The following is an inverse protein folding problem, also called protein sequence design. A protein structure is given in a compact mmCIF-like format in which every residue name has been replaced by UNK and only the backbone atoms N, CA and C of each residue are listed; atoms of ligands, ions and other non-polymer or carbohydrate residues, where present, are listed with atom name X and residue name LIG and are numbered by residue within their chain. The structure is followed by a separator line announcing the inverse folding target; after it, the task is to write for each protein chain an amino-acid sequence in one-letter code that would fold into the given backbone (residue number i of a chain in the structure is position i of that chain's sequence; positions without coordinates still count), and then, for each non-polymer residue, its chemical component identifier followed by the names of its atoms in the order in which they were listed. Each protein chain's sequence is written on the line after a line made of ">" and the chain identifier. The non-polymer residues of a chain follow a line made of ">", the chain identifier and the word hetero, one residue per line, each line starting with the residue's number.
data_IF_599283440005
#
_entry.id   IF_599283440005
#
_cell.length_a   1.000
_cell.length_b   1.000
_cell.length_c   1.000
_cell.angle_alpha   90.00
_cell.angle_beta   90.00
_cell.angle_gamma   90.00
#
_symmetry.space_group_name_H-M   'P 1'
#
loop_
_entity.id
_entity.type
_entity.pdbx_description
1 polymer ?
#
# COMPACT_ATOMS: atom_id res chain seq x y z
N UNK A 1 -9.56 1.27 16.20
CA UNK A 1 -8.35 0.83 15.27
C UNK A 1 -8.71 1.55 14.03
N UNK A 2 -10.06 0.86 13.35
CA UNK A 2 -10.35 1.69 12.02
C UNK A 2 -10.48 2.72 11.96
N UNK A 3 -11.60 3.54 12.97
CA UNK A 3 -11.46 5.48 12.81
C UNK A 3 -9.94 5.58 12.30
N UNK A 4 -8.92 5.43 12.99
CA UNK A 4 -7.93 5.99 13.17
C UNK A 4 -7.07 5.30 12.27
N UNK A 5 -7.01 4.23 11.59
CA UNK A 5 -6.63 3.77 10.35
C UNK A 5 -7.44 5.18 9.07
N UNK A 6 -8.57 4.83 9.33
CA UNK A 6 -9.21 6.13 8.07
C UNK A 6 -8.91 7.53 8.44
N UNK A 7 -8.89 8.21 9.43
CA UNK A 7 -8.20 9.50 9.44
C UNK A 7 -6.60 9.34 9.09
N UNK A 8 -5.54 8.45 9.60
CA UNK A 8 -4.96 8.35 8.87
C UNK A 8 -4.01 8.23 7.21
N UNK A 9 -4.89 7.55 6.50
CA UNK A 9 -4.89 7.75 4.97
C UNK A 9 -5.73 8.49 4.67
N UNK A 10 -6.59 9.72 4.96
CA UNK A 10 -7.08 10.87 4.45
C UNK A 10 -5.91 11.59 3.87
N UNK A 11 -5.35 11.77 5.12
CA UNK A 11 -4.09 13.08 4.92
C UNK A 11 -3.34 12.70 3.38
N UNK A 12 -2.65 11.21 3.60
CA UNK A 12 -2.12 10.82 2.15
C UNK A 12 -3.44 11.10 0.71
N UNK A 13 -4.34 11.15 0.69
CA UNK A 13 -5.88 10.73 -0.19
C UNK A 13 -5.35 12.26 -0.30
N UNK A 14 -5.82 12.99 0.52
CA UNK A 14 -6.07 14.83 -0.12
C UNK A 14 -4.58 14.68 -0.92
N UNK A 15 -3.54 14.12 -0.42
CA UNK A 15 -2.45 14.79 -1.15
C UNK A 15 -1.75 14.41 -2.47
N UNK A 16 -2.80 12.99 -2.59
CA UNK A 16 -2.45 12.76 -4.25
C UNK A 16 -2.57 13.91 -5.32
N UNK A 17 -4.03 14.83 -4.71
CA UNK A 17 -4.36 15.89 -5.46
C UNK A 17 -3.27 16.86 -5.93
N UNK A 18 -2.02 16.68 -5.37
CA UNK A 18 -0.85 17.77 -5.51
C UNK A 18 0.31 17.39 -5.75
N UNK A 19 0.07 15.53 -6.43
CA UNK A 19 0.93 15.15 -6.80
C UNK A 19 1.61 15.37 -8.48
N UNK A 20 2.76 14.79 -8.67
CA UNK A 20 3.42 15.08 -9.65
C UNK A 20 3.42 13.59 -10.67
N UNK A 21 2.41 13.41 -11.28
CA UNK A 21 2.10 12.62 -11.89
C UNK A 21 2.64 13.21 -13.96
N UNK A 22 2.36 11.85 -14.50
CA UNK A 22 3.01 12.06 -15.97
C UNK A 22 1.78 12.79 -17.33
N UNK A 23 1.84 14.15 -17.54
CA UNK A 23 0.99 14.82 -18.70
C UNK A 23 1.19 14.03 -19.89
N UNK A 24 -0.27 13.37 -19.96
CA UNK A 24 0.20 13.26 -21.53
C UNK A 24 -0.03 13.91 -22.89
N UNK A 25 0.20 14.34 -24.01
CA UNK A 25 -0.02 15.24 -24.89
C UNK A 25 -1.27 14.99 -25.05
N UNK A 26 -1.98 13.68 -25.50
CA UNK A 26 -3.22 13.44 -26.07
C UNK A 26 -4.45 13.41 -25.33
N UNK A 27 -5.09 13.73 -25.14
CA UNK A 27 -6.43 13.45 -24.82
C UNK A 27 -7.00 11.89 -24.21
N UNK A 28 -6.25 11.60 -22.83
CA UNK A 28 -6.58 10.22 -22.93
C UNK A 28 -8.22 9.67 -21.84
N UNK A 29 -8.45 8.41 -22.85
CA UNK A 29 -9.57 7.95 -22.65
C UNK A 29 -9.46 7.17 -21.46
N UNK A 30 -10.71 6.84 -20.46
CA UNK A 30 -10.25 6.06 -19.51
C UNK A 30 -10.91 4.52 -19.68
N UNK A 31 -9.51 4.09 -19.65
CA UNK A 31 -9.60 2.29 -20.29
C UNK A 31 -10.01 1.68 -18.91
N UNK A 32 -11.20 1.54 -18.67
CA UNK A 32 -12.27 0.78 -17.56
C UNK A 32 -11.46 -0.60 -17.19
N UNK A 33 -11.52 -1.63 -18.38
CA UNK A 33 -10.88 -2.80 -18.58
C UNK A 33 -9.84 -2.81 -17.22
N UNK A 34 -8.72 -2.05 -17.82
CA UNK A 34 -7.41 -2.26 -17.62
C UNK A 34 -7.29 -1.50 -16.16
N UNK A 35 -8.26 -0.41 -16.06
CA UNK A 35 -7.58 0.13 -14.25
C UNK A 35 -8.69 -1.16 -13.54
N UNK A 36 -9.63 -1.47 -14.03
CA UNK A 36 -10.89 -2.67 -13.11
C UNK A 36 -9.12 -3.62 -12.70
N UNK A 37 -8.72 -4.12 -13.37
CA UNK A 37 -8.30 -5.68 -13.78
C UNK A 37 -6.62 -5.63 -13.27
N UNK A 38 -6.43 -3.91 -12.99
CA UNK A 38 -5.09 -3.61 -12.02
C UNK A 38 -5.10 -3.30 -10.78
N UNK A 39 -6.39 -2.69 -10.48
CA UNK A 39 -7.01 -2.62 -9.51
C UNK A 39 -7.56 -3.71 -8.57
N UNK A 40 -8.10 -5.00 -9.34
CA UNK A 40 -8.46 -6.34 -8.73
C UNK A 40 -7.22 -7.19 -8.44
N UNK A 41 -5.78 -7.12 -8.97
CA UNK A 41 -5.06 -7.92 -9.23
C UNK A 41 -4.49 -7.40 -7.74
N UNK A 42 -4.37 -6.13 -7.96
CA UNK A 42 -3.41 -5.74 -6.62
C UNK A 42 -4.63 -6.03 -5.26
N UNK A 43 -5.77 -5.83 -5.43
CA UNK A 43 -6.48 -5.97 -4.21
C UNK A 43 -6.44 -7.47 -3.69
N UNK A 44 -6.64 -8.47 -4.83
CA UNK A 44 -6.37 -9.89 -4.74
C UNK A 44 -4.63 -10.02 -3.96
N UNK A 45 -3.55 -9.51 -4.66
CA UNK A 45 -2.97 -9.95 -3.70
C UNK A 45 -2.71 -9.27 -2.23
N UNK A 46 -3.45 -7.94 -2.45
CA UNK A 46 -3.38 -7.52 -0.44
C UNK A 46 -4.13 -8.45 0.32
N UNK A 47 -5.16 -9.16 -0.55
CA UNK A 47 -6.23 -10.17 0.71
C UNK A 47 -5.17 -11.43 0.39
N UNK A 48 -4.39 -12.03 0.03
CA UNK A 48 -3.45 -13.14 0.00
C UNK A 48 -2.45 -13.13 0.76
N UNK A 49 -1.81 -11.60 0.68
CA UNK A 49 -0.97 -11.05 1.73
C UNK A 49 -1.89 -10.81 3.19
N UNK A 50 -2.73 -10.79 3.33
CA UNK A 50 -3.48 -10.70 4.55
C UNK A 50 -3.62 -11.86 5.39
N UNK A 51 -4.25 -12.66 4.59
CA UNK A 51 -4.32 -14.23 4.92
C UNK A 51 -3.39 -14.81 5.22
N UNK A 52 -2.24 -14.56 4.87
CA UNK A 52 -0.89 -15.02 4.79
C UNK A 52 -0.19 -14.73 6.30
N UNK A 53 -0.35 -13.42 6.44
CA UNK A 53 0.34 -12.89 7.60
C UNK A 53 -0.52 -13.33 8.62
N UNK A 54 -1.87 -13.41 8.80
CA UNK A 54 -2.94 -13.97 9.43
C UNK A 54 -2.36 -15.50 10.31
N UNK A 55 -1.93 -16.21 9.57
CA UNK A 55 -2.05 -17.91 9.55
C UNK A 55 -0.71 -18.29 10.17
N UNK A 56 0.21 -17.01 9.65
CA UNK A 56 1.72 -17.14 10.73
C UNK A 56 2.02 -16.87 11.99
N UNK A 57 0.90 -15.32 12.19
CA UNK A 57 0.85 -15.56 13.70
C UNK A 57 0.22 -16.15 14.30
N UNK A 58 -0.87 -16.64 14.12
CA UNK A 58 -2.22 -18.02 14.34
C UNK A 58 -0.98 -18.92 14.64
N UNK A 59 0.14 -19.53 13.61
CA UNK A 59 1.06 -20.45 14.58
C UNK A 59 2.15 -19.60 15.35
N UNK A 60 2.27 -18.50 15.45
CA UNK A 60 2.66 -18.24 16.50
C UNK A 60 2.29 -18.27 17.62
N UNK A 61 1.26 -18.46 18.20
CA UNK A 61 0.23 -18.65 19.09
C UNK A 61 -0.02 -16.89 19.79
N UNK A 62 0.48 -15.81 19.39
CA UNK A 62 0.30 -14.24 19.45
C UNK A 62 -1.25 -13.95 19.58
N UNK A 63 -1.45 -13.69 20.83
CA UNK A 63 -3.05 -13.21 21.46
C UNK A 63 -3.71 -12.28 20.26
N UNK A 64 -4.92 -12.34 19.90
CA UNK A 64 -5.53 -11.96 19.33
C UNK A 64 -5.57 -10.03 19.36
N UNK A 65 -5.47 -9.76 20.97
CA UNK A 65 -5.59 -8.36 20.64
C UNK A 65 -4.11 -7.61 19.72
N UNK A 66 -3.15 -8.42 19.72
CA UNK A 66 -1.52 -8.25 19.74
C UNK A 66 -1.52 -8.12 17.92
N UNK A 67 -2.16 -8.89 17.39
CA UNK A 67 -3.04 -9.53 15.90
C UNK A 67 -3.65 -8.35 15.63
N UNK A 68 -4.50 -8.06 16.30
CA UNK A 68 -5.51 -6.86 16.01
C UNK A 68 -4.27 -5.71 15.52
N UNK A 69 -3.48 -5.32 16.57
CA UNK A 69 -2.23 -4.09 16.65
C UNK A 69 -1.50 -4.00 15.18
N UNK A 70 -1.21 -5.44 15.48
CA UNK A 70 -0.09 -5.97 13.94
C UNK A 70 -0.85 -5.96 12.93
N UNK A 71 -2.15 -5.82 12.13
CA UNK A 71 -2.91 -5.35 11.37
C UNK A 71 -3.45 -4.14 10.92
N UNK A 72 -3.19 -3.27 12.25
CA UNK A 72 -3.50 -1.93 12.13
C UNK A 72 -2.29 -1.58 11.24
N UNK A 73 -0.67 -1.81 11.86
CA UNK A 73 0.31 -1.25 11.24
C UNK A 73 0.64 -1.70 9.83
N UNK A 74 0.22 -3.16 9.86
CA UNK A 74 0.36 -3.65 8.38
C UNK A 74 -0.43 -2.93 7.06
N UNK A 75 -1.54 -2.41 8.15
CA UNK A 75 -2.60 -1.56 6.85
C UNK A 75 -2.36 0.20 7.00
N UNK A 76 -1.66 0.25 7.82
CA UNK A 76 -0.95 1.58 7.33
C UNK A 76 -0.03 1.33 6.45
N UNK A 77 0.51 0.69 6.87
CA UNK A 77 2.58 0.68 5.61
C UNK A 77 2.30 0.36 4.59
N UNK A 78 1.18 -1.13 4.23
CA UNK A 78 0.50 -1.44 2.89
C UNK A 78 0.00 -0.45 2.56
N UNK A 79 -1.25 0.36 2.86
CA UNK A 79 -2.00 1.32 1.98
C UNK A 79 -1.13 2.52 1.64
N UNK A 80 -0.50 2.61 2.35
CA UNK A 80 0.32 4.02 2.12
C UNK A 80 2.00 3.49 0.73
N UNK A 81 2.36 2.35 1.11
CA UNK A 81 2.85 1.65 -0.23
C UNK A 81 2.16 1.70 -1.04
N UNK A 82 0.52 0.98 -1.30
CA UNK A 82 -0.20 1.00 -2.17
C UNK A 82 -0.05 2.03 -3.47
N UNK A 83 -0.39 3.94 -2.51
CA UNK A 83 -0.22 4.73 -3.24
C UNK A 83 0.84 4.93 -3.92
N UNK A 84 2.00 4.57 -3.60
CA UNK A 84 3.38 4.82 -4.43
C UNK A 84 3.44 3.92 -5.71
N UNK A 85 2.65 2.60 -5.46
CA UNK A 85 2.81 1.38 -6.61
C UNK A 85 1.88 2.05 -7.77
N UNK A 86 0.22 2.77 -7.15
CA UNK A 86 -0.82 2.78 -8.21
C UNK A 86 -0.59 4.53 -8.86
N UNK A 87 0.29 5.25 -8.55
CA UNK A 87 0.83 6.16 -8.90
C UNK A 87 1.35 6.73 -10.56
N UNK A 88 1.87 5.70 -10.56
CA UNK A 88 2.58 5.13 -12.25
C UNK A 88 2.46 4.04 -12.39
N UNK A 89 2.32 3.64 -13.93
CA UNK A 89 2.32 2.37 -14.74
C UNK A 89 3.50 2.03 -15.07
N UNK A 90 4.13 2.41 -14.73
CA UNK A 90 5.66 1.90 -14.50
C UNK A 90 6.50 1.70 -13.28
N UNK A 91 7.03 0.97 -13.35
CA UNK A 91 8.25 0.71 -12.10
C UNK A 91 8.19 1.89 -10.81
N UNK A 92 8.22 1.87 -9.86
CA UNK A 92 8.09 2.87 -8.62
C UNK A 92 8.88 3.60 -8.95
N UNK A 93 10.63 3.22 -9.18
CA UNK A 93 11.58 4.32 -9.15
C UNK A 93 11.73 4.43 -10.48
N UNK A 94 11.15 4.45 -11.69
CA UNK A 94 10.91 5.65 -12.73
C UNK A 94 10.20 6.95 -12.24
N UNK A 95 11.11 7.46 -13.11
CA UNK A 95 10.47 9.39 -13.32
C UNK A 95 9.05 8.86 -13.31
N UNK A 96 7.60 9.98 -13.17
CA UNK A 96 7.89 11.16 -12.67
C UNK A 96 7.79 10.36 -10.93
N UNK A 97 8.90 10.86 -10.16
CA UNK A 97 8.75 10.99 -9.06
C UNK A 97 8.05 11.55 -8.07
N UNK A 98 7.29 11.02 -6.76
CA UNK A 98 6.40 11.94 -6.13
C UNK A 98 6.86 12.88 -5.28
N UNK A 99 5.63 14.28 -5.39
CA UNK A 99 6.29 15.45 -4.45
C UNK A 99 6.08 15.14 -3.76
N UNK A 100 7.00 16.23 -3.27
CA UNK A 100 7.84 16.21 -1.57
C UNK A 100 6.51 16.00 -0.49
N UNK A 101 4.97 16.69 -0.93
CA UNK A 101 3.90 16.86 0.10
C UNK A 101 3.77 15.43 -0.29
N UNK A 102 3.23 14.74 -1.04
CA UNK A 102 2.81 13.42 -1.27
C UNK A 102 3.94 12.52 -0.12
N UNK A 103 4.88 12.63 -0.71
CA UNK A 103 6.23 11.50 0.10
C UNK A 103 6.03 11.93 1.70
N UNK A 104 6.14 13.45 2.18
CA UNK A 104 6.25 13.52 3.31
C UNK A 104 4.63 12.91 3.72
N UNK A 105 3.86 13.48 3.50
CA UNK A 105 2.03 12.91 3.62
C UNK A 105 2.09 11.27 4.28
N UNK A 106 2.30 10.66 3.25
CA UNK A 106 2.65 9.30 3.42
C UNK A 106 3.63 9.05 4.48
N UNK A 107 5.17 8.97 4.32
CA UNK A 107 5.97 9.17 5.43
C UNK A 107 5.39 9.33 6.64
N UNK A 108 5.02 10.41 6.82
CA UNK A 108 4.76 10.97 8.63
C UNK A 108 3.70 9.88 8.98
N UNK A 109 2.34 9.92 8.05
CA UNK A 109 1.11 9.55 8.79
C UNK A 109 1.58 7.51 8.78
N UNK A 110 2.47 7.17 8.15
CA UNK A 110 2.78 6.14 8.35
C UNK A 110 3.75 5.45 9.89
N UNK A 111 4.62 6.77 9.72
CA UNK A 111 5.34 6.67 11.29
C UNK A 111 4.20 7.07 12.05
N UNK A 112 3.46 7.79 12.00
CA UNK A 112 2.80 7.99 13.16
C UNK A 112 1.82 6.84 13.54
N UNK A 113 1.14 6.61 12.63
CA UNK A 113 0.62 5.09 13.05
C UNK A 113 1.71 3.94 13.67
N UNK A 114 2.39 4.09 12.98
CA UNK A 114 3.43 2.54 13.89
C UNK A 114 4.34 3.54 15.24
N UNK A 115 3.93 4.65 15.53
CA UNK A 115 4.13 5.00 16.99
C UNK A 115 2.90 4.55 17.80
N UNK A 116 1.62 5.04 17.07
CA UNK A 116 0.67 4.63 17.77
C UNK A 116 0.67 3.11 18.68
N UNK A 117 0.79 2.33 17.40
CA UNK A 117 0.93 0.72 17.58
C UNK A 117 2.12 0.28 19.14
N UNK A 118 3.33 0.94 18.79
CA UNK A 118 4.25 0.63 19.17
C UNK A 118 4.01 1.16 21.43
N UNK A 119 3.70 2.16 21.10
CA UNK A 119 3.55 2.77 22.19
C UNK A 119 1.80 2.77 22.56
N UNK A 120 0.91 1.50 22.24
CA UNK A 120 0.06 1.39 22.60
C UNK A 120 -1.15 2.19 22.86
N UNK A 121 -1.32 3.61 22.04
CA UNK A 121 -2.16 4.31 22.07
C UNK A 121 -3.56 3.86 21.65
N UNK A 122 -4.53 3.85 22.63
CA UNK A 122 -6.10 3.80 21.85
C UNK A 122 -5.69 1.86 20.90
N UNK A 123 -4.59 1.47 20.98
CA UNK A 123 -4.49 -0.10 20.65
C UNK A 123 -3.74 -1.10 21.61
N UNK A 124 -3.69 -2.23 21.40
CA UNK A 124 -2.68 -3.18 22.57
C UNK A 124 -1.31 -2.98 21.78
N UNK A 125 0.07 -2.83 22.64
CA UNK A 125 1.41 -2.32 22.71
C UNK A 125 1.55 -3.30 21.57
N UNK A 126 2.23 -3.25 20.54
CA UNK A 126 2.89 -4.55 20.13
C UNK A 126 4.85 -4.63 20.17
N UNK A 127 5.19 -2.83 21.03
CA UNK A 127 6.90 -2.92 20.64
C UNK A 127 7.44 -2.98 19.16
N UNK A 128 8.70 -2.41 19.26
CA UNK A 128 9.14 -1.60 17.99
C UNK A 128 9.70 -2.67 16.91
N UNK A 129 10.19 -4.45 18.23
CA UNK A 129 10.63 -5.47 17.44
C UNK A 129 9.34 -5.94 16.05
N UNK A 130 8.51 -6.39 16.45
CA UNK A 130 7.11 -6.48 16.12
C UNK A 130 6.82 -5.30 15.01
N UNK A 131 6.91 -3.95 15.42
CA UNK A 131 6.63 -2.97 14.11
C UNK A 131 7.77 -3.07 13.50
N UNK A 132 9.05 -3.28 13.26
CA UNK A 132 9.82 -3.64 12.56
C UNK A 132 10.31 -4.67 11.36
N UNK A 133 9.72 -6.13 12.05
CA UNK A 133 8.84 -6.91 11.36
C UNK A 133 7.55 -6.49 10.22
N UNK A 134 6.92 -5.96 10.78
CA UNK A 134 5.47 -5.63 10.04
C UNK A 134 6.12 -4.50 8.46
N UNK A 135 7.09 -3.55 9.02
CA UNK A 135 7.78 -2.64 7.89
C UNK A 135 8.10 -3.87 6.84
N UNK A 136 9.34 -4.80 7.69
CA UNK A 136 10.11 -5.70 6.79
C UNK A 136 9.06 -6.27 5.83
N UNK A 137 7.33 -6.72 6.27
CA UNK A 137 6.32 -7.59 6.04
C UNK A 137 5.95 -6.57 4.64
N UNK A 138 5.98 -5.57 5.24
CA UNK A 138 4.96 -4.37 4.06
C UNK A 138 5.85 -3.97 2.52
N UNK A 139 6.98 -3.75 2.89
CA UNK A 139 7.97 -3.41 1.97
C UNK A 139 8.44 -4.62 1.23
N UNK A 140 8.74 -6.36 1.71
CA UNK A 140 8.97 -7.12 0.91
C UNK A 140 7.22 -6.93 -0.21
N UNK A 141 6.06 -6.68 0.38
CA UNK A 141 5.16 -7.07 -0.45
C UNK A 141 4.69 -5.92 -1.51
N UNK A 142 5.15 -4.56 -0.94
CA UNK A 142 5.68 -3.40 -1.80
C UNK A 142 6.04 -3.63 -2.88
N UNK A 143 7.34 -4.27 -2.88
CA UNK A 143 7.65 -4.42 -4.37
C UNK A 143 7.55 -5.65 -4.88
N UNK A 144 7.12 -7.20 -4.41
CA UNK A 144 6.18 -7.72 -4.94
C UNK A 144 4.82 -7.29 -5.68
N UNK A 145 4.40 -6.02 -5.41
CA UNK A 145 2.51 -5.38 -5.86
C UNK A 145 3.55 -4.83 -7.33
N UNK A 146 4.68 -4.12 -6.98
CA UNK A 146 5.01 -3.97 -7.71
C UNK A 146 5.46 -4.43 -9.03
N UNK A 147 5.99 -5.22 -8.83
CA UNK A 147 6.18 -6.38 -10.12
C UNK A 147 4.66 -7.12 -10.74
N UNK A 148 3.81 -7.51 -10.07
CA UNK A 148 2.63 -7.97 -10.37
C UNK A 148 2.06 -6.66 -10.95
N UNK A 149 2.02 -5.91 -10.27
CA UNK A 149 1.60 -4.60 -11.46
C UNK A 149 2.08 -4.37 -13.14
N UNK A 150 3.65 -4.54 -12.97
CA UNK A 150 3.97 -4.22 -14.09
C UNK A 150 3.98 -5.54 -15.33
N UNK A 151 4.03 -6.69 -14.74
CA UNK A 151 3.71 -7.89 -15.67
C UNK A 151 2.12 -7.98 -15.86
N UNK A 152 0.97 -7.58 -15.23
CA UNK A 152 -0.35 -6.74 -15.64
C UNK A 152 -0.38 -6.04 -16.77
N UNK A 153 0.83 -5.06 -16.59
CA UNK A 153 -0.23 -3.75 -17.08
C UNK A 153 1.05 -4.11 -18.58
N UNK A 154 1.46 -5.26 -19.07
CA UNK A 154 2.08 -5.71 -20.07
C UNK A 154 1.64 -6.59 -21.19
N UNK A 155 1.40 -7.10 -20.04
CA UNK A 155 0.18 -8.58 -20.41
C UNK A 155 -1.47 -7.96 -21.15
N UNK A 156 -1.95 -6.96 -20.65
CA UNK A 156 -2.99 -5.73 -20.61
C UNK A 156 -2.44 -5.21 -22.36
N UNK A 157 -1.50 -4.46 -22.45
CA UNK A 157 -0.82 -3.59 -23.60
C UNK A 157 -0.53 -4.50 -24.74
N UNK A 158 0.30 -5.84 -24.13
CA UNK A 158 0.25 -6.78 -25.33
C UNK A 158 -0.82 -7.78 -26.32
N UNK A 159 -1.95 -6.93 -25.74
CA UNK A 159 -3.42 -7.64 -26.20
C UNK A 159 -3.71 -6.83 -26.92
N UNK A 160 -3.82 -4.96 -26.28
CA UNK A 160 -4.69 -4.31 -27.28
C UNK A 160 -3.92 -4.23 -28.41
N UNK A 161 -2.45 -4.21 -28.71
CA UNK A 161 -1.56 -4.64 -29.80
C UNK A 161 -2.24 -5.21 -30.89
N UNK A 162 -3.02 -6.28 -30.62
CA UNK A 162 -3.18 -7.47 -31.84
C UNK A 162 -4.51 -7.38 -32.02
N UNK A 163 -5.37 -6.22 -31.80
CA UNK A 163 -7.00 -6.13 -32.23
C UNK A 163 -6.66 -4.51 -32.92
#
# INVERSE_FOLDING_TARGET
>A
MIIVLALLNDIPILAIASDNTKVDPNPVRWNMPEILTISSVLGIAGVISSFLLFYILLQMKISDEVIQSLFFVKLVVAGHGTIYNTRTDNWFWKKPYPSWLLFNSIFSTAILGTLIAVYGIFITPIGWEYAMWMWAYALSWFVFNDVVKIATYRFLRDREHVF
#
